data_IF_993814964943
#
_entry.id   IF_993814964943
#
_cell.length_a   1.000
_cell.length_b   1.000
_cell.length_c   1.000
_cell.angle_alpha   90.00
_cell.angle_beta   90.00
_cell.angle_gamma   90.00
#
_symmetry.space_group_name_H-M   'P 1'
#
loop_
_entity.id
_entity.type
_entity.pdbx_description
1 polymer ?
#
# COMPACT_ATOMS: atom_id res chain seq x y z
N UNK A 1 17.09 -32.42 37.26
CA UNK A 1 15.37 -32.66 36.73
C UNK A 1 14.92 -31.17 37.35
N UNK A 2 14.41 -30.08 36.58
CA UNK A 2 13.66 -29.07 36.78
C UNK A 2 15.11 -27.93 36.41
N UNK A 3 14.13 -26.94 35.62
CA UNK A 3 15.18 -25.87 34.90
C UNK A 3 15.18 -25.38 33.61
N UNK A 4 14.44 -25.88 33.18
CA UNK A 4 14.23 -25.25 31.33
C UNK A 4 12.41 -24.78 31.45
N UNK A 5 12.17 -23.32 30.91
CA UNK A 5 11.15 -23.23 30.27
C UNK A 5 10.71 -21.60 30.80
N UNK A 6 10.91 -20.40 30.32
CA UNK A 6 9.85 -19.73 29.93
C UNK A 6 9.87 -19.02 28.36
N UNK A 7 11.07 -19.61 27.58
CA UNK A 7 11.11 -19.06 25.94
C UNK A 7 10.60 -19.85 24.90
N UNK A 8 9.85 -20.17 25.06
CA UNK A 8 8.92 -21.17 24.00
C UNK A 8 7.44 -20.69 23.93
N UNK A 9 6.94 -20.19 25.45
CA UNK A 9 5.76 -19.36 25.31
C UNK A 9 5.35 -18.23 24.98
N UNK A 10 6.78 -17.39 24.75
CA UNK A 10 6.69 -16.31 24.26
C UNK A 10 6.52 -16.34 22.53
N UNK A 11 7.18 -17.10 22.01
CA UNK A 11 7.43 -17.26 20.41
C UNK A 11 5.44 -18.14 20.06
N UNK A 12 4.58 -18.67 20.92
CA UNK A 12 3.48 -19.61 20.57
C UNK A 12 2.34 -18.46 20.90
N UNK A 13 2.43 -17.21 21.87
CA UNK A 13 1.68 -16.66 22.14
C UNK A 13 1.71 -15.40 21.35
N UNK A 14 3.08 -14.93 20.19
CA UNK A 14 2.54 -14.24 19.39
C UNK A 14 1.62 -14.21 18.51
N UNK A 15 2.04 -15.60 17.92
CA UNK A 15 1.46 -16.18 16.93
C UNK A 15 0.07 -16.32 16.99
N UNK A 16 -0.14 -16.25 17.84
CA UNK A 16 -2.10 -16.29 18.28
C UNK A 16 -2.70 -15.06 18.44
N UNK A 17 -1.83 -14.09 19.18
CA UNK A 17 -2.14 -12.42 18.59
C UNK A 17 -2.86 -11.97 17.40
N UNK A 18 -2.37 -12.21 16.05
CA UNK A 18 -2.65 -11.85 14.64
C UNK A 18 -3.63 -12.44 14.11
N UNK A 19 -4.57 -13.18 14.75
CA UNK A 19 -5.65 -14.15 14.41
C UNK A 19 -7.68 -13.09 15.04
N UNK A 20 -7.34 -12.63 15.86
CA UNK A 20 -8.16 -12.20 16.16
C UNK A 20 -9.31 -10.53 16.24
N UNK A 21 -8.60 -9.71 15.30
CA UNK A 21 -9.36 -8.59 14.67
C UNK A 21 -9.87 -8.06 13.13
N UNK A 22 -11.19 -8.66 13.34
CA UNK A 22 -11.90 -7.79 12.91
C UNK A 22 -13.68 -8.08 12.78
N UNK A 23 -14.35 -7.79 13.88
CA UNK A 23 -15.79 -7.93 13.07
C UNK A 23 -16.83 -6.34 14.18
N UNK A 24 -16.66 -5.86 12.78
CA UNK A 24 -17.26 -4.40 13.66
C UNK A 24 -17.59 -3.72 12.06
N UNK A 25 -18.63 -3.93 11.29
CA UNK A 25 -19.28 -3.09 10.38
C UNK A 25 -20.30 -2.11 11.21
N UNK A 26 -19.85 -0.92 11.31
CA UNK A 26 -20.72 0.10 11.01
C UNK A 26 -22.00 0.37 10.37
N UNK A 27 -23.13 0.03 10.09
CA UNK A 27 -23.63 0.21 8.77
C UNK A 27 -24.22 2.03 9.11
N UNK A 28 -23.51 2.70 7.86
CA UNK A 28 -24.50 3.74 8.22
C UNK A 28 -25.16 4.02 7.29
N UNK A 29 -26.38 4.63 7.49
CA UNK A 29 -27.72 4.06 6.47
C UNK A 29 -27.23 5.01 5.35
N UNK A 30 -27.69 4.50 4.71
CA UNK A 30 -27.72 4.83 2.85
C UNK A 30 -29.08 6.15 2.85
N UNK A 31 -28.80 7.26 2.87
CA UNK A 31 -29.31 8.03 1.88
C UNK A 31 -30.51 7.23 0.76
N UNK A 32 -31.50 7.40 0.73
CA UNK A 32 -32.71 6.58 -0.08
C UNK A 32 -32.73 7.54 -1.45
N UNK A 33 -32.35 7.45 -2.73
CA UNK A 33 -32.42 7.81 -3.97
C UNK A 33 -34.31 8.31 -3.86
N UNK A 34 -34.79 8.79 -3.47
CA UNK A 34 -35.77 8.94 -3.66
C UNK A 34 -35.95 9.76 -4.98
N UNK A 35 -36.87 9.42 -6.02
CA UNK A 35 -37.33 9.54 -7.15
C UNK A 35 -38.32 10.80 -7.35
N UNK A 36 -38.20 12.08 -7.47
CA UNK A 36 -38.61 12.97 -7.92
C UNK A 36 -38.54 14.42 -8.15
N UNK A 37 -37.01 14.68 -7.34
CA UNK A 37 -36.68 16.34 -8.02
C UNK A 37 -35.65 16.33 -7.40
N UNK A 38 -34.87 17.19 -8.66
CA UNK A 38 -33.68 17.64 -8.56
C UNK A 38 -33.86 19.07 -9.28
N UNK A 39 -33.60 19.95 -8.43
CA UNK A 39 -33.67 21.32 -8.86
C UNK A 39 -32.55 22.16 -10.11
N UNK A 40 -33.16 22.35 -10.79
CA UNK A 40 -32.60 23.24 -12.18
C UNK A 40 -32.27 24.22 -11.73
N UNK A 41 -31.51 25.15 -12.85
CA UNK A 41 -30.66 26.53 -11.90
C UNK A 41 -31.96 27.67 -11.73
N UNK A 42 -33.13 27.22 -12.18
CA UNK A 42 -34.40 27.92 -12.76
C UNK A 42 -35.82 27.93 -11.28
N UNK A 43 -34.93 26.65 -10.61
CA UNK A 43 -36.29 26.17 -9.65
C UNK A 43 -37.69 25.50 -10.22
N UNK A 44 -37.38 25.25 -11.28
CA UNK A 44 -38.39 24.05 -11.53
C UNK A 44 -37.78 22.31 -11.62
N UNK A 45 -38.88 21.80 -11.03
CA UNK A 45 -38.26 20.26 -10.56
C UNK A 45 -38.28 19.81 -11.72
N UNK A 46 -37.13 19.08 -12.41
CA UNK A 46 -36.88 18.41 -13.32
C UNK A 46 -37.03 16.52 -12.88
N UNK A 47 -37.86 15.73 -13.53
CA UNK A 47 -38.45 14.82 -13.48
C UNK A 47 -37.34 13.61 -14.01
N UNK A 48 -36.95 13.00 -13.39
CA UNK A 48 -35.87 11.74 -13.84
C UNK A 48 -36.86 10.49 -13.80
N UNK A 49 -36.52 9.79 -14.92
CA UNK A 49 -37.08 7.69 -15.41
C UNK A 49 -36.28 7.24 -14.18
N UNK A 50 -35.46 7.55 -13.82
CA UNK A 50 -34.49 6.52 -13.03
C UNK A 50 -33.69 7.34 -11.99
N UNK A 51 -33.25 6.77 -10.72
CA UNK A 51 -32.35 7.18 -9.60
C UNK A 51 -31.94 6.13 -9.57
N UNK A 52 -30.23 6.26 -8.69
CA UNK A 52 -29.70 5.33 -8.21
C UNK A 52 -28.70 6.54 -6.73
N UNK A 53 -28.58 5.67 -6.08
CA UNK A 53 -28.16 6.12 -4.95
C UNK A 53 -26.46 5.24 -5.18
N UNK A 54 -25.20 6.41 -5.06
CA UNK A 54 -23.97 5.76 -5.74
C UNK A 54 -23.53 5.15 -4.04
N UNK A 55 -22.46 3.78 -4.28
CA UNK A 55 -22.05 3.20 -3.43
C UNK A 55 -21.44 3.53 -2.16
N UNK A 56 -20.28 5.10 -2.73
CA UNK A 56 -19.81 5.63 -1.85
C UNK A 56 -19.85 7.08 -1.89
N UNK A 57 -19.21 8.17 -1.28
CA UNK A 57 -19.39 9.33 -0.91
C UNK A 57 -20.56 9.65 -0.50
N UNK A 58 -21.61 9.08 -0.25
CA UNK A 58 -23.29 9.63 -0.47
C UNK A 58 -23.72 10.39 -1.28
N UNK A 59 -23.48 10.07 -2.67
CA UNK A 59 -23.56 10.56 -3.62
C UNK A 59 -25.05 10.23 -4.53
N UNK A 60 -25.58 10.77 -5.36
CA UNK A 60 -26.68 9.90 -6.05
C UNK A 60 -26.96 10.32 -7.66
N UNK A 61 -27.22 9.64 -8.54
CA UNK A 61 -27.28 10.40 -10.10
C UNK A 61 -28.99 9.49 -10.07
N UNK A 62 -29.30 11.06 -10.59
CA UNK A 62 -31.38 10.48 -11.48
C UNK A 62 -30.71 10.75 -12.98
N UNK A 63 -31.79 10.15 -13.59
CA UNK A 63 -31.29 10.26 -15.56
C UNK A 63 -32.39 9.81 -16.01
N UNK A 64 -32.52 9.96 -17.74
CA UNK A 64 -33.57 9.63 -18.41
C UNK A 64 -33.01 9.50 -19.61
N UNK A 65 -33.27 8.69 -20.27
CA UNK A 65 -32.65 8.05 -21.50
C UNK A 65 -33.13 7.90 -22.94
N UNK A 66 -33.12 8.67 -23.93
CA UNK A 66 -34.28 8.40 -24.98
C UNK A 66 -33.31 7.82 -26.05
N UNK A 67 -33.82 6.28 -25.96
CA UNK A 67 -33.41 5.73 -27.34
C UNK A 67 -32.69 6.33 -28.60
N UNK A 68 -34.23 7.29 -28.77
CA UNK A 68 -33.91 7.21 -30.63
C UNK A 68 -33.20 8.74 -31.08
N UNK A 69 -32.66 9.51 -29.81
CA UNK A 69 -32.32 10.52 -29.70
C UNK A 69 -31.10 10.81 -29.35
N UNK A 70 -30.58 8.99 -28.55
CA UNK A 70 -29.34 9.42 -27.77
C UNK A 70 -28.95 10.31 -26.81
N UNK A 71 -30.13 11.21 -26.21
CA UNK A 71 -30.09 11.96 -25.50
C UNK A 71 -29.91 11.25 -23.64
N UNK A 72 -29.11 11.29 -22.93
CA UNK A 72 -28.61 11.36 -21.73
C UNK A 72 -28.66 12.47 -21.15
N UNK A 73 -30.45 12.34 -20.09
CA UNK A 73 -30.44 13.64 -19.53
C UNK A 73 -29.64 13.26 -17.98
N UNK A 74 -28.91 13.91 -17.30
CA UNK A 74 -28.58 13.49 -16.03
C UNK A 74 -28.52 14.49 -14.79
N UNK A 75 -28.33 14.07 -13.61
CA UNK A 75 -28.57 15.15 -12.68
C UNK A 75 -27.65 14.51 -11.75
N UNK A 76 -26.79 14.96 -10.86
CA UNK A 76 -25.52 14.30 -10.07
C UNK A 76 -25.90 15.18 -8.81
N UNK A 77 -25.64 14.35 -7.92
CA UNK A 77 -25.96 15.27 -5.85
C UNK A 77 -24.80 14.41 -5.41
N UNK A 78 -23.94 15.75 -4.54
CA UNK A 78 -22.99 14.89 -3.78
C UNK A 78 -22.77 15.94 -2.68
N UNK A 79 -22.36 15.60 -1.27
CA UNK A 79 -22.06 16.34 -0.28
C UNK A 79 -20.80 16.95 -0.62
N UNK A 80 -20.29 17.88 -0.42
CA UNK A 80 -18.80 18.33 -0.13
C UNK A 80 -18.03 18.06 1.42
N UNK A 81 -16.81 17.23 0.83
CA UNK A 81 -16.03 17.93 2.70
C UNK A 81 -16.43 19.26 3.10
N UNK A 82 -16.32 20.48 2.44
CA UNK A 82 -16.72 21.97 3.23
C UNK A 82 -17.15 22.53 1.92
N UNK A 83 -17.33 24.10 2.04
CA UNK A 83 -18.17 25.36 1.44
C UNK A 83 -17.21 25.46 0.16
N UNK A 84 -16.27 25.29 0.19
CA UNK A 84 -14.75 25.70 -1.20
C UNK A 84 -14.47 24.56 -1.48
N UNK A 85 -15.09 23.46 -1.78
CA UNK A 85 -14.78 22.22 -2.62
C UNK A 85 -15.40 22.00 -3.65
N UNK A 86 -14.93 20.74 -4.30
CA UNK A 86 -15.99 20.37 -5.33
C UNK A 86 -16.36 18.97 -5.74
N UNK A 87 -17.26 19.19 -6.20
CA UNK A 87 -18.09 17.56 -6.68
C UNK A 87 -17.95 17.52 -8.39
N UNK A 88 -17.27 16.22 -8.56
CA UNK A 88 -17.25 15.75 -9.89
C UNK A 88 -18.00 14.49 -9.90
N UNK A 89 -18.56 14.66 -12.01
CA UNK A 89 -19.05 12.96 -12.20
C UNK A 89 -18.55 13.13 -13.33
N UNK A 90 -18.05 12.03 -14.11
CA UNK A 90 -17.80 11.85 -15.58
C UNK A 90 -18.11 10.26 -15.93
N UNK A 91 -17.62 10.78 -17.33
CA UNK A 91 -17.79 8.88 -17.92
C UNK A 91 -16.35 8.64 -18.68
N UNK A 92 -15.67 7.64 -18.64
CA UNK A 92 -14.64 6.77 -19.98
C UNK A 92 -15.34 6.00 -20.53
N UNK A 93 -15.82 7.04 -22.43
CA UNK A 93 -15.94 6.12 -23.28
C UNK A 93 -15.15 5.23 -23.65
N UNK A 94 -15.46 3.97 -23.76
CA UNK A 94 -14.97 2.78 -24.42
C UNK A 94 -13.83 2.29 -23.47
N UNK A 95 -13.59 2.92 -22.56
CA UNK A 95 -12.49 1.67 -21.32
C UNK A 95 -12.81 1.61 -20.15
N UNK A 96 -12.85 0.49 -19.22
CA UNK A 96 -12.40 0.81 -17.99
C UNK A 96 -12.54 1.78 -17.26
N UNK A 97 -13.21 1.92 -15.92
CA UNK A 97 -13.45 3.29 -15.35
C UNK A 97 -12.03 3.43 -14.83
N UNK A 98 -11.52 4.38 -14.92
CA UNK A 98 -10.16 5.22 -14.46
C UNK A 98 -10.25 6.45 -14.48
N UNK A 99 -9.50 7.36 -13.37
CA UNK A 99 -9.62 9.08 -13.52
C UNK A 99 -8.88 9.60 -14.62
N UNK A 100 -7.65 9.00 -14.82
CA UNK A 100 -6.74 9.39 -16.16
C UNK A 100 -7.86 9.34 -17.17
N UNK A 101 -7.99 10.41 -18.19
CA UNK A 101 -8.20 10.44 -19.80
C UNK A 101 -10.33 10.05 -19.45
N UNK A 102 -10.52 10.41 -18.35
CA UNK A 102 -12.13 10.75 -18.48
C UNK A 102 -12.26 11.74 -18.65
N UNK A 103 -13.88 12.12 -19.14
CA UNK A 103 -14.56 13.32 -19.52
C UNK A 103 -15.46 13.34 -17.99
N UNK A 104 -15.40 14.24 -17.41
CA UNK A 104 -15.98 14.87 -16.27
C UNK A 104 -16.22 16.04 -16.28
N UNK A 105 -17.74 15.90 -15.52
CA UNK A 105 -18.22 17.76 -14.75
C UNK A 105 -17.56 17.94 -13.70
N UNK A 106 -17.48 19.04 -13.20
CA UNK A 106 -17.09 19.41 -11.91
C UNK A 106 -17.47 21.12 -11.63
N UNK A 107 -18.25 20.54 -10.41
CA UNK A 107 -18.94 21.85 -9.68
C UNK A 107 -18.34 22.13 -8.50
N UNK A 108 -18.20 23.64 -8.59
CA UNK A 108 -17.80 24.33 -7.23
C UNK A 108 -17.82 25.83 -7.87
N UNK A 109 -17.50 26.69 -6.08
CA UNK A 109 -18.07 27.87 -5.86
C UNK A 109 -17.00 28.45 -6.86
N UNK A 110 -16.78 29.77 -7.32
CA UNK A 110 -15.64 29.94 -8.13
C UNK A 110 -16.03 31.97 -7.49
N UNK A 111 -15.07 33.27 -7.22
CA UNK A 111 -15.58 34.28 -7.13
C UNK A 111 -16.70 34.93 -8.37
N UNK A 112 -16.86 34.45 -9.50
CA UNK A 112 -17.82 35.19 -10.58
C UNK A 112 -19.36 33.97 -9.94
N UNK A 113 -19.31 33.54 -9.49
CA UNK A 113 -20.09 32.35 -8.35
C UNK A 113 -20.82 30.72 -8.53
N UNK A 114 -21.62 30.02 -9.57
CA UNK A 114 -21.39 28.69 -8.93
C UNK A 114 -21.07 28.18 -10.41
N UNK A 115 -20.08 27.39 -10.67
CA UNK A 115 -19.93 26.83 -12.14
C UNK A 115 -19.97 25.36 -12.03
N UNK A 116 -20.23 24.87 -13.08
CA UNK A 116 -19.96 23.50 -13.69
C UNK A 116 -19.20 23.29 -14.91
N UNK A 117 -17.79 23.12 -14.82
CA UNK A 117 -17.12 22.78 -16.19
C UNK A 117 -16.68 21.77 -16.75
N UNK A 118 -16.28 21.60 -18.05
CA UNK A 118 -15.96 20.46 -18.27
C UNK A 118 -14.43 19.92 -18.14
N UNK A 119 -13.66 18.56 -17.69
CA UNK A 119 -12.40 18.38 -17.77
C UNK A 119 -12.22 17.27 -17.89
N UNK A 120 -10.95 17.03 -18.27
CA UNK A 120 -10.59 16.03 -19.09
C UNK A 120 -9.26 15.56 -17.96
N UNK A 121 -9.52 14.20 -17.28
CA UNK A 121 -8.85 14.14 -16.03
C UNK A 121 -7.56 14.14 -16.70
N UNK A 122 -6.57 13.98 -15.77
CA UNK A 122 -5.33 13.56 -15.63
C UNK A 122 -4.70 12.91 -14.75
N UNK A 123 -3.67 12.56 -13.69
CA UNK A 123 -3.41 12.61 -12.70
C UNK A 123 -2.93 13.51 -11.86
N UNK A 124 -3.12 15.10 -12.63
CA UNK A 124 -2.29 16.35 -11.73
C UNK A 124 -3.32 17.27 -12.12
N UNK A 125 -3.58 18.11 -11.09
CA UNK A 125 -4.75 18.99 -11.14
C UNK A 125 -4.78 20.00 -12.34
N UNK A 126 -5.84 19.91 -13.17
CA UNK A 126 -5.84 20.58 -14.46
C UNK A 126 -6.98 21.64 -14.37
N UNK A 127 -6.48 22.49 -15.28
CA UNK A 127 -7.84 23.89 -15.55
C UNK A 127 -8.91 22.76 -16.47
N UNK A 128 -9.83 23.81 -16.71
CA UNK A 128 -11.20 22.93 -17.38
C UNK A 128 -10.84 23.24 -18.73
N UNK A 129 -11.00 21.59 -19.41
CA UNK A 129 -10.74 22.05 -20.73
C UNK A 129 -11.76 20.86 -21.67
N UNK A 130 -11.60 20.79 -23.10
CA UNK A 130 -12.01 20.01 -23.81
C UNK A 130 -12.45 18.82 -23.24
N UNK A 131 -13.91 18.08 -23.52
CA UNK A 131 -13.97 16.80 -23.49
C UNK A 131 -14.51 15.59 -24.15
N UNK A 132 -14.31 14.79 -24.20
CA UNK A 132 -14.49 13.54 -25.51
C UNK A 132 -15.95 12.87 -25.73
N UNK A 133 -16.91 13.93 -24.67
CA UNK A 133 -18.69 14.13 -24.94
C UNK A 133 -18.90 14.57 -25.15
N UNK A 134 -20.34 14.84 -26.44
CA UNK A 134 -21.00 15.76 -26.65
C UNK A 134 -21.96 15.70 -25.62
N UNK A 135 -21.73 17.48 -25.38
CA UNK A 135 -22.49 18.07 -24.88
C UNK A 135 -23.76 18.97 -25.36
N UNK A 136 -24.94 18.44 -25.32
CA UNK A 136 -26.28 18.66 -26.46
C UNK A 136 -26.77 19.83 -25.55
N UNK A 137 -27.15 19.98 -24.31
CA UNK A 137 -28.08 20.46 -23.40
C UNK A 137 -27.16 21.78 -22.81
N UNK A 138 -27.21 23.02 -22.11
CA UNK A 138 -26.45 23.43 -20.81
C UNK A 138 -26.79 22.85 -19.54
N UNK A 139 -25.11 22.63 -19.26
CA UNK A 139 -24.81 22.57 -18.16
C UNK A 139 -25.39 23.57 -17.03
N UNK A 140 -26.27 22.81 -15.82
CA UNK A 140 -26.67 23.85 -14.44
C UNK A 140 -26.02 23.55 -13.45
N UNK A 141 -25.71 24.19 -12.81
CA UNK A 141 -25.38 24.02 -10.77
C UNK A 141 -26.06 24.72 -9.86
N UNK A 142 -26.26 23.75 -8.86
CA UNK A 142 -26.81 24.64 -7.83
C UNK A 142 -26.27 24.14 -6.36
N UNK A 143 -25.60 24.88 -5.77
CA UNK A 143 -24.57 24.75 -4.46
C UNK A 143 -25.21 25.73 -3.28
N UNK A 144 -25.88 24.68 -2.20
CA UNK A 144 -26.27 25.28 -1.01
C UNK A 144 -25.36 24.61 0.21
N UNK A 145 -24.27 25.67 0.47
CA UNK A 145 -23.60 25.26 1.54
C UNK A 145 -22.54 24.18 0.80
N UNK A 146 -22.82 23.28 1.33
CA UNK A 146 -21.79 21.75 1.67
C UNK A 146 -22.92 20.87 0.25
N UNK A 147 -23.83 21.14 0.05
CA UNK A 147 -24.85 20.15 -1.03
C UNK A 147 -24.61 21.12 -2.35
N UNK A 148 -24.77 19.77 -2.90
CA UNK A 148 -24.08 20.49 -4.25
C UNK A 148 -25.01 19.61 -5.40
N UNK A 149 -25.41 19.98 -6.53
CA UNK A 149 -26.18 19.14 -7.43
C UNK A 149 -25.97 20.23 -9.28
N UNK A 150 -25.54 18.79 -9.83
CA UNK A 150 -25.69 19.84 -10.97
C UNK A 150 -26.02 18.47 -12.25
N UNK A 151 -26.11 18.88 -13.23
CA UNK A 151 -27.01 18.42 -14.63
C UNK A 151 -26.43 18.88 -15.81
N UNK A 152 -27.26 18.14 -16.92
CA UNK A 152 -27.08 18.85 -18.32
C UNK A 152 -27.53 17.11 -19.08
N UNK A 153 -27.39 17.37 -20.37
CA UNK A 153 -27.74 16.78 -21.76
C UNK A 153 -26.41 16.22 -22.80
N UNK A 154 -26.24 15.34 -22.43
CA UNK A 154 -25.37 14.48 -23.19
C UNK A 154 -26.08 13.53 -24.82
N UNK A 155 -25.24 13.66 -25.39
CA UNK A 155 -25.41 12.95 -26.28
C UNK A 155 -24.46 10.97 -26.52
N UNK A 156 -25.28 10.35 -26.08
CA UNK A 156 -24.31 8.83 -26.23
C UNK A 156 -23.97 8.54 -27.47
N UNK A 157 -23.13 7.73 -27.58
CA UNK A 157 -22.49 6.89 -28.78
C UNK A 157 -23.90 5.90 -29.69
N UNK A 158 -24.11 5.82 -30.97
CA UNK A 158 -24.53 4.53 -31.11
C UNK A 158 -24.84 3.11 -30.14
N UNK A 159 -25.95 2.20 -30.45
CA UNK A 159 -26.30 1.33 -29.37
C UNK A 159 -24.80 1.53 -28.30
N UNK A 160 -24.72 2.44 -27.31
CA UNK A 160 -24.17 2.90 -26.09
C UNK A 160 -24.82 2.64 -24.78
N UNK A 161 -25.40 1.68 -24.21
CA UNK A 161 -26.10 1.01 -23.13
C UNK A 161 -25.61 1.08 -22.14
N UNK A 162 -24.15 1.01 -21.71
CA UNK A 162 -23.26 0.57 -20.72
C UNK A 162 -22.48 2.12 -20.92
N UNK A 163 -22.35 2.73 -19.59
CA UNK A 163 -21.68 3.58 -19.00
C UNK A 163 -20.24 3.60 -18.02
N UNK A 164 -19.12 3.60 -18.06
CA UNK A 164 -18.56 3.79 -17.23
C UNK A 164 -18.13 5.14 -16.30
N UNK A 165 -18.80 4.98 -15.20
CA UNK A 165 -19.06 6.07 -14.39
C UNK A 165 -17.34 6.44 -13.19
N UNK A 166 -17.49 7.65 -13.31
CA UNK A 166 -16.88 8.22 -12.00
C UNK A 166 -17.32 9.21 -11.51
N UNK A 167 -16.66 8.98 -9.77
CA UNK A 167 -17.26 10.57 -8.78
C UNK A 167 -16.84 10.98 -8.25
N UNK A 168 -15.98 11.78 -7.90
CA UNK A 168 -15.41 12.49 -6.90
C UNK A 168 -16.08 13.46 -5.87
N UNK A 169 -15.09 13.97 -4.61
CA UNK A 169 -15.27 15.29 -4.22
C UNK A 169 -13.81 15.49 -3.54
N UNK A 170 -13.49 16.93 -3.51
CA UNK A 170 -12.62 17.16 -2.99
C UNK A 170 -12.94 18.19 -2.35
N UNK A 171 -11.82 19.09 -1.26
CA UNK A 171 -11.85 19.72 -0.67
C UNK A 171 -11.47 21.51 -1.00
N UNK A 172 -10.85 21.58 -2.31
CA UNK A 172 -10.74 23.00 -2.56
C UNK A 172 -10.52 23.30 -3.84
N UNK A 173 -10.51 24.49 -4.11
CA UNK A 173 -10.42 24.66 -5.67
C UNK A 173 -9.35 25.87 -6.06
N UNK A 174 -8.33 25.84 -6.72
CA UNK A 174 -7.73 27.16 -7.02
C UNK A 174 -7.68 27.40 -8.06
N UNK A 175 -7.85 28.91 -8.39
CA UNK A 175 -7.80 28.97 -10.33
C UNK A 175 -8.51 28.42 -10.56
N UNK A 176 -9.65 28.20 -10.39
CA UNK A 176 -10.85 27.29 -11.70
C UNK A 176 -9.87 25.74 -11.70
N UNK A 177 -8.78 25.36 -10.98
CA UNK A 177 -8.00 24.40 -10.87
C UNK A 177 -8.90 23.39 -9.91
N UNK A 178 -9.43 22.08 -10.02
CA UNK A 178 -10.01 21.67 -8.56
C UNK A 178 -8.91 20.90 -7.88
N UNK A 179 -8.85 21.01 -6.54
CA UNK A 179 -7.47 20.61 -5.98
C UNK A 179 -7.54 19.14 -6.25
N UNK A 180 -6.29 18.15 -5.84
CA UNK A 180 -6.69 16.68 -5.34
C UNK A 180 -7.66 16.51 -4.19
N UNK A 181 -8.15 14.99 -4.75
CA UNK A 181 -9.06 14.59 -3.52
C UNK A 181 -8.51 13.48 -2.94
N UNK A 182 -9.11 13.17 -2.18
CA UNK A 182 -8.02 11.93 -0.86
C UNK A 182 -7.82 10.97 -1.61
N UNK A 183 -6.95 10.58 -1.14
CA UNK A 183 -6.09 9.33 -2.66
C UNK A 183 -6.45 7.72 -1.65
N UNK A 184 -7.59 7.68 -0.86
CA UNK A 184 -7.87 6.75 -0.16
C UNK A 184 -8.75 6.32 0.11
N UNK A 185 -9.58 5.30 0.37
CA UNK A 185 -10.67 4.53 1.19
C UNK A 185 -12.11 4.91 -0.38
N UNK A 186 -13.14 5.40 0.44
CA UNK A 186 -14.42 6.18 -0.68
C UNK A 186 -13.85 7.09 -1.91
N UNK A 187 -12.73 7.75 -1.93
CA UNK A 187 -12.52 8.37 -3.13
C UNK A 187 -12.05 7.61 -4.13
N UNK A 188 -11.29 6.32 -3.90
CA UNK A 188 -10.58 5.66 -4.82
C UNK A 188 -11.95 4.20 -5.37
N UNK A 189 -12.51 4.19 -4.01
CA UNK A 189 -13.60 3.11 -4.99
C UNK A 189 -14.89 3.97 -5.71
N UNK A 190 -14.56 5.41 -5.68
CA UNK A 190 -15.67 5.84 -6.59
C UNK A 190 -15.71 5.70 -8.13
N UNK A 191 -16.42 4.17 -8.15
CA UNK A 191 -16.51 4.24 -9.57
C UNK A 191 -17.54 3.32 -10.17
N UNK A 192 -17.82 2.93 -11.17
CA UNK A 192 -19.22 2.09 -11.53
C UNK A 192 -19.57 1.76 -12.62
N UNK A 193 -20.09 1.09 -13.17
CA UNK A 193 -20.55 0.68 -14.47
C UNK A 193 -22.31 0.84 -14.43
N UNK A 194 -22.69 1.80 -15.27
CA UNK A 194 -24.12 2.18 -15.36
C UNK A 194 -24.62 1.67 -16.78
N UNK A 195 -26.22 0.64 -16.80
CA UNK A 195 -26.58 0.26 -17.60
C UNK A 195 -27.92 1.40 -17.73
N UNK A 196 -27.41 2.39 -18.64
CA UNK A 196 -28.94 3.76 -18.58
C UNK A 196 -30.12 3.26 -19.21
N UNK A 197 -30.10 1.87 -19.72
CA UNK A 197 -31.77 1.12 -20.03
C UNK A 197 -32.58 0.38 -19.13
N UNK A 198 -31.56 -0.27 -18.48
CA UNK A 198 -32.14 -0.83 -17.13
C UNK A 198 -32.16 -0.57 -16.09
N UNK A 199 -31.87 0.52 -15.88
CA UNK A 199 -31.30 1.10 -14.49
C UNK A 199 -29.80 0.49 -13.51
N UNK A 200 -29.70 -0.53 -14.28
CA UNK A 200 -28.80 -1.48 -13.18
C UNK A 200 -27.85 -0.79 -13.28
N UNK A 201 -27.13 -0.66 -12.16
CA UNK A 201 -25.83 -0.43 -11.20
C UNK A 201 -24.98 -1.67 -11.00
N UNK A 202 -24.07 -2.29 -12.05
CA UNK A 202 -23.16 -2.84 -11.59
C UNK A 202 -22.04 -2.92 -10.98
N UNK A 203 -21.86 -3.06 -9.92
CA UNK A 203 -20.28 -2.68 -9.21
C UNK A 203 -19.36 -3.02 -9.97
N UNK A 204 -18.03 -2.55 -10.34
CA UNK A 204 -17.39 -2.84 -11.16
C UNK A 204 -16.13 -3.19 -10.32
N UNK A 205 -16.59 -4.62 -10.43
CA UNK A 205 -15.19 -5.29 -9.48
C UNK A 205 -13.92 -4.84 -9.91
N UNK A 206 -13.30 -5.13 -9.11
CA UNK A 206 -11.97 -4.21 -9.19
C UNK A 206 -11.41 -5.17 -10.19
N UNK A 207 -10.70 -5.17 -11.12
CA UNK A 207 -9.88 -5.84 -12.06
C UNK A 207 -8.89 -6.85 -11.17
N UNK A 208 -9.13 -7.78 -11.75
CA UNK A 208 -8.00 -8.59 -11.18
C UNK A 208 -7.91 -8.55 -10.06
N UNK A 209 -8.83 -7.98 -9.28
CA UNK A 209 -8.10 -7.91 -7.14
C UNK A 209 -7.78 -9.05 -6.48
N UNK A 210 -8.79 -10.15 -7.49
CA UNK A 210 -8.01 -11.95 -6.84
C UNK A 210 -6.40 -11.48 -6.83
N UNK A 211 -5.61 -11.71 -8.26
CA UNK A 211 -4.38 -11.38 -8.26
C UNK A 211 -3.46 -10.66 -7.40
N UNK A 212 -3.70 -9.16 -7.39
CA UNK A 212 -3.95 -7.54 -6.56
C UNK A 212 -3.75 -8.37 -5.08
N UNK A 213 -4.24 -8.86 -4.30
CA UNK A 213 -4.75 -9.33 -3.16
C UNK A 213 -3.78 -10.72 -3.20
N UNK A 214 -3.26 -11.46 -3.47
CA UNK A 214 -2.76 -12.14 -3.45
C UNK A 214 -1.18 -12.12 -3.48
N UNK A 215 -0.67 -11.01 -4.62
CA UNK A 215 0.74 -10.23 -4.47
C UNK A 215 1.03 -9.52 -3.37
N UNK A 216 0.00 -8.82 -3.07
CA UNK A 216 0.18 -8.11 -1.66
C UNK A 216 0.43 -8.84 -0.62
N UNK A 217 -0.19 -10.09 -0.44
CA UNK A 217 -0.23 -11.03 1.03
C UNK A 217 1.11 -11.83 0.79
N UNK A 218 1.64 -12.35 -0.67
CA UNK A 218 2.56 -13.35 -0.65
C UNK A 218 3.98 -12.35 -0.11
N UNK A 219 4.29 -11.08 -0.79
CA UNK A 219 5.29 -10.11 -0.59
C UNK A 219 4.73 -9.54 0.57
N UNK A 220 4.01 -9.02 1.39
CA UNK A 220 4.11 -8.63 2.72
C UNK A 220 4.48 -10.18 3.93
N UNK A 221 4.17 -11.07 3.51
CA UNK A 221 4.53 -12.42 3.90
C UNK A 221 6.10 -12.47 3.97
N UNK A 222 6.61 -12.17 3.15
CA UNK A 222 7.83 -12.40 2.35
C UNK A 222 8.80 -11.92 2.55
N UNK A 223 8.78 -10.41 2.24
CA UNK A 223 9.55 -9.09 2.21
C UNK A 223 9.15 -8.67 3.53
N UNK A 224 7.82 -8.46 3.72
CA UNK A 224 7.99 -8.02 5.12
C UNK A 224 7.55 -8.37 6.37
N UNK A 225 7.74 -9.68 6.55
CA UNK A 225 7.70 -10.36 7.71
C UNK A 225 9.04 -11.52 7.72
N UNK A 226 9.11 -12.32 6.78
CA UNK A 226 10.03 -13.78 6.92
C UNK A 226 11.65 -13.28 6.67
N UNK A 227 11.62 -12.43 5.66
CA UNK A 227 13.22 -11.56 5.52
C UNK A 227 13.87 -11.05 6.79
N UNK A 228 12.98 -10.42 7.62
CA UNK A 228 13.50 -9.56 8.83
C UNK A 228 13.51 -10.47 9.73
N UNK A 229 12.73 -11.83 10.00
CA UNK A 229 12.43 -12.73 11.26
C UNK A 229 14.10 -13.35 10.62
N UNK A 230 14.56 -13.93 9.28
CA UNK A 230 15.93 -14.52 9.29
C UNK A 230 16.87 -13.52 9.83
N UNK A 231 16.84 -12.43 9.22
CA UNK A 231 18.14 -11.72 9.72
C UNK A 231 17.80 -11.04 11.41
N UNK A 232 16.75 -10.97 12.25
CA UNK A 232 16.86 -11.35 13.78
C UNK A 232 17.49 -12.67 14.39
N UNK A 233 16.53 -13.93 13.75
CA UNK A 233 18.08 -15.16 14.29
C UNK A 233 19.17 -15.28 14.10
N UNK A 234 19.78 -14.69 13.15
CA UNK A 234 21.27 -14.66 12.60
C UNK A 234 21.65 -13.35 13.26
N UNK A 235 21.13 -12.39 13.82
CA UNK A 235 22.12 -11.68 14.53
C UNK A 235 22.05 -11.45 16.48
N UNK A 236 20.67 -12.31 16.53
CA UNK A 236 20.69 -12.58 18.16
C UNK A 236 21.16 -14.10 18.17
N UNK A 237 20.90 -14.36 17.79
CA UNK A 237 20.72 -15.93 18.01
C UNK A 237 22.49 -16.46 17.92
N UNK A 238 23.07 -16.34 16.89
CA UNK A 238 24.50 -16.23 16.41
C UNK A 238 25.57 -15.93 17.51
N UNK A 239 25.48 -15.15 18.42
CA UNK A 239 26.14 -14.98 19.69
C UNK A 239 26.45 -15.88 20.52
N UNK A 240 25.62 -16.67 20.61
CA UNK A 240 25.22 -17.42 22.07
C UNK A 240 25.33 -18.96 22.03
N UNK A 241 26.79 -19.87 21.86
CA UNK A 241 26.92 -20.88 21.65
C UNK A 241 26.03 -22.40 21.46
N UNK A 242 24.88 -21.83 22.48
CA UNK A 242 23.39 -22.87 22.94
C UNK A 242 22.66 -23.12 21.84
N UNK A 243 22.86 -22.18 20.80
CA UNK A 243 22.13 -21.68 19.25
C UNK A 243 22.52 -22.16 17.72
N UNK A 244 24.15 -22.60 17.99
CA UNK A 244 24.82 -23.10 17.54
C UNK A 244 25.08 -24.64 17.01
N UNK A 245 24.22 -25.51 16.08
CA UNK A 245 23.89 -24.44 14.29
C UNK A 245 22.29 -24.35 14.12
N UNK A 246 21.96 -24.19 15.35
CA UNK A 246 19.99 -23.96 14.48
C UNK A 246 20.01 -22.36 14.22
N UNK A 247 20.94 -21.48 14.96
CA UNK A 247 20.57 -19.66 14.10
C UNK A 247 20.96 -19.77 12.69
N UNK A 248 21.86 -20.58 12.27
CA UNK A 248 22.14 -20.91 10.77
C UNK A 248 20.85 -21.30 9.91
N UNK A 249 20.64 -22.54 10.22
CA UNK A 249 19.32 -22.74 10.00
C UNK A 249 17.81 -22.75 10.01
N UNK A 250 18.17 -21.96 10.68
CA UNK A 250 16.55 -20.74 10.94
C UNK A 250 16.49 -19.77 10.01
N UNK A 251 17.89 -19.31 10.17
CA UNK A 251 18.40 -18.15 9.00
C UNK A 251 17.79 -18.07 7.56
N UNK A 252 18.71 -19.63 7.15
CA UNK A 252 18.61 -20.37 5.67
C UNK A 252 17.06 -20.63 5.53
N UNK A 253 16.77 -21.22 6.41
CA UNK A 253 14.84 -21.60 6.33
C UNK A 253 14.20 -20.06 5.83
N UNK A 254 14.01 -19.35 7.24
CA UNK A 254 13.57 -18.21 6.69
C UNK A 254 13.67 -17.56 5.54
N UNK A 255 14.90 -17.65 5.21
CA UNK A 255 15.18 -16.51 3.37
C UNK A 255 15.12 -17.75 2.93
N UNK A 256 15.16 -18.92 2.52
CA UNK A 256 14.80 -19.68 1.13
C UNK A 256 13.13 -19.60 1.32
N UNK A 257 12.13 -19.55 2.15
CA UNK A 257 11.23 -19.51 2.39
C UNK A 257 10.44 -18.12 1.82
N UNK A 258 10.91 -16.78 2.13
CA UNK A 258 10.35 -15.79 1.93
C UNK A 258 11.22 -15.75 0.12
N UNK A 259 12.10 -15.94 -0.41
CA UNK A 259 12.66 -16.02 -1.79
C UNK A 259 11.52 -16.71 -2.57
N UNK A 260 10.97 -17.62 -2.17
CA UNK A 260 10.63 -18.51 -2.73
C UNK A 260 8.89 -17.88 -3.00
N UNK A 261 8.34 -17.75 -1.91
CA UNK A 261 6.81 -16.45 -1.81
C UNK A 261 7.60 -15.24 -2.87
N UNK A 262 8.47 -14.64 -2.70
CA UNK A 262 8.89 -14.06 -3.23
C UNK A 262 8.91 -13.40 -4.85
N UNK A 263 9.34 -14.75 -5.17
CA UNK A 263 9.33 -15.21 -6.84
C UNK A 263 7.90 -15.26 -7.01
N UNK A 264 7.19 -16.01 -6.41
CA UNK A 264 5.60 -16.28 -6.86
C UNK A 264 5.01 -14.96 -6.85
N UNK A 265 4.99 -13.69 -5.89
CA UNK A 265 4.64 -12.44 -5.99
C UNK A 265 5.20 -11.86 -6.77
N UNK A 266 6.87 -12.01 -7.39
CA UNK A 266 7.43 -10.96 -8.59
C UNK A 266 6.76 -11.64 -9.61
N UNK A 267 6.59 -12.24 -9.89
CA UNK A 267 5.66 -13.24 -11.09
C UNK A 267 4.48 -12.55 -11.11
N UNK A 268 3.40 -12.44 -10.21
CA UNK A 268 1.93 -12.39 -10.01
C UNK A 268 2.03 -10.49 -10.62
N UNK A 269 3.45 -10.20 -9.94
CA UNK A 269 3.29 -8.43 -9.96
C UNK A 269 3.83 -8.04 -11.60
N UNK A 270 4.97 -9.01 -11.98
CA UNK A 270 4.81 -8.16 -13.54
C UNK A 270 3.32 -8.83 -14.66
N UNK A 271 2.80 -10.13 -14.37
CA UNK A 271 1.86 -10.22 -14.81
C UNK A 271 0.67 -9.14 -14.60
N UNK A 272 0.68 -8.55 -13.36
CA UNK A 272 -0.23 -7.27 -13.22
C UNK A 272 0.12 -5.75 -14.06
N UNK A 273 1.24 -5.83 -14.04
CA UNK A 273 2.11 -4.80 -14.89
C UNK A 273 1.21 -5.14 -16.33
N UNK A 274 1.53 -6.13 -16.91
CA UNK A 274 0.81 -6.28 -18.26
C UNK A 274 -0.63 -6.06 -18.90
N UNK A 275 -1.11 -6.10 -17.40
CA UNK A 275 -2.49 -6.01 -17.31
C UNK A 275 -2.93 -4.43 -17.28
N UNK A 276 -2.17 -3.72 -16.47
CA UNK A 276 -2.02 -2.26 -16.49
C UNK A 276 -1.78 -1.21 -17.18
N UNK A 277 -2.65 -0.44 -17.22
CA UNK A 277 -2.39 0.88 -18.11
C UNK A 277 -0.88 1.79 -17.85
N UNK A 278 -0.72 1.19 -16.52
CA UNK A 278 0.13 2.40 -15.81
C UNK A 278 1.76 2.02 -16.55
N UNK A 279 1.95 2.89 -16.71
CA UNK A 279 3.94 2.89 -17.71
C UNK A 279 4.29 2.71 -16.10
N UNK A 280 5.32 2.30 -15.79
CA UNK A 280 6.32 2.65 -15.19
C UNK A 280 6.67 3.29 -13.73
N UNK A 281 5.65 2.64 -12.71
CA UNK A 281 5.59 3.30 -11.67
C UNK A 281 6.89 2.82 -10.44
N UNK A 282 7.05 3.92 -9.81
CA UNK A 282 8.30 3.52 -8.46
C UNK A 282 8.19 2.37 -7.80
N UNK A 283 6.97 1.52 -7.23
CA UNK A 283 6.89 0.25 -6.69
C UNK A 283 7.18 -1.03 -7.70
N UNK A 284 7.15 -0.95 -8.87
CA UNK A 284 7.51 -1.68 -10.15
C UNK A 284 9.51 -1.41 -10.32
N UNK A 285 9.55 -0.70 -10.08
CA UNK A 285 10.61 -0.06 -10.20
C UNK A 285 11.90 -0.64 -9.33
N UNK A 286 11.63 -0.57 -8.20
CA UNK A 286 11.84 -1.34 -6.50
C UNK A 286 11.51 -2.58 -6.21
N UNK A 287 10.44 -2.95 -7.31
CA UNK A 287 9.99 -4.33 -6.46
C UNK A 287 10.76 -5.32 -8.00
N UNK A 288 11.64 -4.68 -8.75
CA UNK A 288 12.22 -5.29 -9.74
C UNK A 288 13.76 -5.30 -9.39
N UNK A 289 14.15 -4.11 -8.45
CA UNK A 289 15.76 -4.40 -7.52
C UNK A 289 15.47 -4.97 -6.87
N UNK A 290 14.82 -4.99 -5.86
CA UNK A 290 14.72 -5.91 -4.62
C UNK A 290 14.55 -7.94 -4.93
N UNK A 291 14.00 -7.55 -6.15
CA UNK A 291 14.42 -9.06 -6.54
C UNK A 291 15.35 -9.53 -7.39
N UNK A 292 15.60 -8.51 -8.11
CA UNK A 292 17.61 -8.58 -8.57
C UNK A 292 18.71 -8.88 -7.11
N UNK A 293 18.57 -7.75 -6.26
CA UNK A 293 19.46 -7.97 -4.74
C UNK A 293 19.04 -9.10 -3.99
N UNK A 294 17.91 -9.71 -4.42
CA UNK A 294 17.28 -11.26 -3.44
C UNK A 294 18.04 -12.23 -4.39
N UNK A 295 17.92 -12.21 -5.42
CA UNK A 295 18.75 -13.23 -6.27
C UNK A 295 20.06 -13.48 -6.00
N UNK A 296 20.59 -12.15 -5.87
CA UNK A 296 22.01 -12.32 -6.02
C UNK A 296 22.52 -12.68 -4.34
N UNK A 297 21.90 -12.12 -3.27
CA UNK A 297 21.93 -12.86 -2.06
C UNK A 297 21.41 -14.54 -1.89
N UNK A 298 20.75 -15.00 -2.94
CA UNK A 298 20.86 -16.31 -2.90
C UNK A 298 22.18 -17.05 -3.34
N UNK A 299 22.57 -16.45 -4.17
CA UNK A 299 24.26 -16.67 -4.53
C UNK A 299 25.00 -16.68 -3.09
N UNK A 300 25.02 -16.19 -1.79
CA UNK A 300 26.02 -16.04 -1.10
C UNK A 300 25.74 -17.53 -0.16
N UNK A 301 25.02 -18.34 -0.06
CA UNK A 301 24.79 -19.59 0.02
C UNK A 301 26.16 -20.12 -0.55
N UNK A 302 25.73 -20.44 -1.76
CA UNK A 302 26.73 -21.31 -2.66
C UNK A 302 28.22 -20.39 -2.94
N UNK A 303 28.42 -19.00 -3.08
CA UNK A 303 29.68 -18.72 -3.03
C UNK A 303 30.15 -18.23 -1.19
N UNK A 304 29.43 -19.05 -0.52
CA UNK A 304 30.20 -18.84 1.28
C UNK A 304 31.73 -19.61 1.30
N UNK A 305 32.36 -18.64 1.51
CA UNK A 305 33.43 -19.37 1.89
C UNK A 305 33.87 -20.03 3.29
N UNK A 306 34.82 -20.82 3.40
CA UNK A 306 35.09 -21.46 4.59
C UNK A 306 35.20 -20.13 5.51
N UNK A 307 35.29 -20.46 6.80
CA UNK A 307 35.63 -19.32 7.61
C UNK A 307 37.00 -18.68 7.86
N UNK A 308 38.04 -19.58 7.60
CA UNK A 308 39.42 -19.50 7.43
C UNK A 308 39.77 -19.07 6.61
N UNK A 309 39.30 -19.16 5.28
CA UNK A 309 39.60 -18.23 4.11
C UNK A 309 39.45 -16.99 3.70
N UNK A 310 40.35 -15.90 3.16
CA UNK A 310 40.57 -14.91 2.67
C UNK A 310 39.56 -13.92 2.15
N UNK A 311 38.98 -14.42 1.43
CA UNK A 311 37.60 -14.05 0.64
C UNK A 311 36.49 -14.15 1.38
N UNK A 312 36.34 -14.85 2.73
CA UNK A 312 35.56 -14.31 3.73
C UNK A 312 34.91 -13.13 4.14
N UNK A 313 35.75 -12.66 4.63
CA UNK A 313 35.72 -10.97 4.67
C UNK A 313 34.61 -10.24 3.69
N UNK A 314 35.33 -10.11 2.47
CA UNK A 314 34.34 -9.39 1.61
C UNK A 314 33.04 -10.18 1.20
N UNK A 315 33.02 -11.48 1.31
CA UNK A 315 31.80 -11.96 1.19
C UNK A 315 30.79 -11.36 2.35
N UNK A 316 31.52 -11.63 3.55
CA UNK A 316 30.46 -11.00 4.72
C UNK A 316 30.01 -9.61 4.28
N UNK A 317 31.13 -8.76 3.85
CA UNK A 317 30.51 -7.19 3.71
C UNK A 317 29.21 -7.02 2.33
N UNK A 318 29.93 -7.99 1.65
CA UNK A 318 28.84 -8.12 0.42
C UNK A 318 27.04 -8.52 0.88
N UNK A 319 27.07 -9.77 1.88
CA UNK A 319 26.03 -10.64 2.34
C UNK A 319 25.44 -9.72 3.33
N UNK A 320 26.15 -8.61 4.02
CA UNK A 320 25.56 -7.65 5.18
C UNK A 320 25.18 -6.55 4.13
N UNK A 321 26.09 -5.82 3.53
CA UNK A 321 25.13 -4.69 2.97
C UNK A 321 23.97 -4.98 2.04
N UNK A 322 24.12 -5.84 1.09
CA UNK A 322 23.14 -6.24 0.24
C UNK A 322 22.11 -6.87 0.98
N UNK A 323 22.29 -7.39 2.22
CA UNK A 323 20.98 -7.91 3.09
C UNK A 323 20.46 -6.62 3.61
N UNK A 324 20.88 -5.54 4.37
CA UNK A 324 20.90 -4.23 4.99
C UNK A 324 19.82 -3.47 3.77
N UNK A 325 20.39 -3.52 2.48
CA UNK A 325 19.45 -2.90 1.71
C UNK A 325 18.45 -3.32 0.78
N UNK A 326 18.33 -4.47 0.78
CA UNK A 326 16.73 -5.50 0.51
C UNK A 326 15.96 -4.63 1.73
N UNK A 327 16.36 -5.07 3.03
CA UNK A 327 15.48 -4.54 4.42
C UNK A 327 14.68 -3.65 4.41
N UNK A 328 15.28 -2.11 3.52
CA UNK A 328 14.84 -0.76 3.19
C UNK A 328 13.92 -0.66 2.42
N UNK A 329 14.47 -1.62 1.09
CA UNK A 329 13.92 -1.26 0.18
C UNK A 329 12.63 -2.02 0.27
N UNK A 330 12.31 -3.11 1.03
CA UNK A 330 11.48 -3.99 1.05
C UNK A 330 10.06 -3.14 1.81
N UNK A 331 10.87 -2.63 2.77
CA UNK A 331 9.72 -1.72 3.83
C UNK A 331 8.86 -1.02 2.76
N UNK A 332 9.67 0.33 2.33
CA UNK A 332 9.74 1.14 0.77
C UNK A 332 8.28 0.74 0.51
N UNK A 333 8.93 -0.46 -0.16
CA UNK A 333 8.35 -1.02 -1.21
C UNK A 333 6.63 -1.48 -1.18
N UNK A 334 6.88 -2.33 0.12
CA UNK A 334 5.05 -2.79 0.80
C UNK A 334 4.58 -1.54 1.16
N UNK A 335 5.02 -0.18 1.11
CA UNK A 335 4.10 1.11 1.61
C UNK A 335 3.59 1.36 0.00
N UNK A 336 4.69 1.47 -0.65
CA UNK A 336 3.95 1.77 -2.41
C UNK A 336 2.96 0.85 -3.01
N UNK A 337 3.39 -0.34 -2.09
CA UNK A 337 2.58 -1.47 -2.96
C UNK A 337 0.77 -1.69 -2.06
N UNK A 338 1.01 -0.82 -1.23
CA UNK A 338 -0.04 -0.47 0.08
C UNK A 338 -0.96 0.52 -0.87
N UNK A 339 -0.38 1.89 -1.06
CA UNK A 339 -0.49 2.95 -1.76
C UNK A 339 -1.37 2.48 -3.04
N UNK A 340 -1.02 1.68 -3.90
CA UNK A 340 -0.93 1.79 -5.27
C UNK A 340 -2.77 0.56 -4.99
N UNK A 341 -2.30 -0.22 -4.10
CA UNK A 341 -3.65 -1.30 -4.34
C UNK A 341 -4.95 -0.38 -2.93
N UNK A 342 -4.27 0.66 -2.43
CA UNK A 342 -5.35 1.28 -1.37
C UNK A 342 -6.62 0.16 -0.87
N UNK A 343 -6.05 -0.67 -0.08
CA UNK A 343 -6.53 -1.69 0.55
C UNK A 343 -7.72 -1.54 1.22
N UNK A 344 -8.77 -2.03 1.83
CA UNK A 344 -9.23 -1.53 3.12
C UNK A 344 -8.94 -0.74 4.53
N UNK A 345 -9.02 0.10 5.30
CA UNK A 345 -8.23 0.49 6.10
C UNK A 345 -7.38 0.16 7.31
N UNK A 346 -7.66 -1.27 7.38
CA UNK A 346 -6.81 -2.40 8.14
C UNK A 346 -5.24 -2.20 7.97
N UNK A 347 -5.44 -2.78 6.51
CA UNK A 347 -4.35 -3.31 6.06
C UNK A 347 -2.99 -2.34 6.24
N UNK A 348 -3.14 -1.25 5.95
CA UNK A 348 -1.68 -0.52 6.56
C UNK A 348 -1.30 -0.17 8.02
N UNK A 349 -2.42 -0.32 8.84
CA UNK A 349 -2.60 -0.22 10.05
C UNK A 349 -1.36 -1.82 10.57
N UNK A 350 -2.03 -2.73 10.04
CA UNK A 350 -1.35 -4.49 9.91
C UNK A 350 -0.24 -4.35 10.09
N UNK A 351 -0.45 -3.76 8.81
CA UNK A 351 1.40 -4.29 8.42
C UNK A 351 2.58 -2.79 9.22
N UNK A 352 1.90 -1.25 9.68
CA UNK A 352 2.28 -0.97 10.82
C UNK A 352 2.79 -1.39 12.15
N UNK A 353 1.99 -2.21 12.59
CA UNK A 353 1.79 -3.11 13.71
C UNK A 353 2.95 -4.35 13.65
N UNK A 354 3.07 -4.83 12.95
CA UNK A 354 4.08 -5.86 12.34
C UNK A 354 5.38 -5.17 12.31
N UNK A 355 5.82 -3.97 11.73
CA UNK A 355 6.80 -3.63 11.91
C UNK A 355 6.90 -3.26 13.01
N UNK A 356 6.63 -2.55 14.14
CA UNK A 356 6.60 -1.78 15.16
C UNK A 356 6.79 -3.16 15.95
N UNK A 357 6.45 -4.49 16.01
CA UNK A 357 6.69 -5.66 16.56
C UNK A 357 7.69 -5.99 16.57
N UNK A 358 8.44 -6.35 15.26
CA UNK A 358 10.06 -6.65 14.90
C UNK A 358 10.88 -5.70 15.19
N UNK A 359 10.80 -4.45 15.25
CA UNK A 359 11.19 -3.52 15.90
C UNK A 359 11.67 -3.43 17.57
N UNK A 360 10.50 -3.89 18.03
CA UNK A 360 10.49 -3.69 19.48
C UNK A 360 11.33 -5.18 19.94
N UNK A 361 11.18 -6.46 19.52
CA UNK A 361 11.65 -7.52 19.51
C UNK A 361 13.09 -7.09 19.33
N UNK A 362 13.93 -6.58 18.27
CA UNK A 362 15.06 -6.45 17.87
C UNK A 362 15.84 -5.16 19.20
N UNK A 363 14.89 -4.22 19.38
CA UNK A 363 15.30 -3.68 20.58
C UNK A 363 15.28 -4.32 21.57
N UNK A 364 14.50 -4.90 22.21
CA UNK A 364 14.87 -6.24 23.72
C UNK A 364 15.73 -6.96 23.46
N UNK A 365 15.98 -7.74 22.31
CA UNK A 365 17.06 -8.55 21.50
C UNK A 365 18.70 -7.92 22.03
N UNK A 366 18.74 -6.70 21.19
CA UNK A 366 19.93 -5.87 21.77
C UNK A 366 20.01 -5.52 22.81
N UNK A 367 19.50 -5.19 23.37
CA UNK A 367 19.45 -4.65 25.32
C UNK A 367 19.68 -5.96 26.10
N UNK A 368 19.82 -6.94 25.77
CA UNK A 368 20.07 -8.52 26.47
C UNK A 368 20.98 -8.71 25.80
N UNK A 369 21.58 -8.43 24.70
CA UNK A 369 22.81 -9.37 23.84
C UNK A 369 23.82 -8.55 24.43
N UNK A 370 23.41 -7.10 24.50
CA UNK A 370 24.60 -5.98 25.41
C UNK A 370 24.53 -6.12 26.55
N UNK A 371 23.45 -6.27 27.36
CA UNK A 371 23.65 -6.48 28.77
C UNK A 371 24.55 -7.80 29.27
N UNK A 372 24.30 -9.01 28.47
CA UNK A 372 24.77 -10.39 28.84
C UNK A 372 26.63 -9.91 28.17
N UNK A 373 26.42 -9.31 27.46
CA UNK A 373 28.21 -8.93 26.54
C UNK A 373 28.68 -8.16 28.06
N UNK A 374 28.13 -7.08 28.17
CA UNK A 374 28.89 -6.29 29.51
C UNK A 374 28.80 -7.38 30.77
N UNK A 375 28.13 -8.02 31.62
CA UNK A 375 28.24 -8.61 32.03
C UNK A 375 29.34 -10.12 32.65
N UNK A 376 29.31 -10.53 31.23
CA UNK A 376 30.09 -11.72 30.74
C UNK A 376 31.68 -10.70 30.77
N UNK A 377 31.73 -9.77 30.14
CA UNK A 377 33.29 -9.22 30.46
C UNK A 377 33.71 -8.52 31.64
N UNK A 378 32.71 -8.41 32.31
CA UNK A 378 33.19 -7.84 34.06
C UNK A 378 33.46 -9.26 34.88
N UNK A 379 32.74 -10.56 34.40
CA UNK A 379 33.35 -11.78 35.42
C UNK A 379 34.91 -12.30 35.29
N UNK A 380 35.50 -11.80 33.83
CA UNK A 380 36.93 -12.30 33.34
C UNK A 380 37.97 -10.80 34.18
N UNK A 381 38.46 -11.95 34.80
CA UNK A 381 39.19 -10.85 35.66
C UNK A 381 40.32 -10.38 35.11
N UNK A 382 41.35 -8.90 35.47
CA UNK A 382 41.91 -8.48 34.59
C UNK A 382 43.63 -9.86 34.65
N UNK A 383 44.05 -9.76 33.40
CA UNK A 383 45.10 -10.89 33.12
C UNK A 383 46.50 -10.46 33.80
N UNK A 384 46.91 -11.07 34.48
CA UNK A 384 48.24 -10.78 35.18
C UNK A 384 49.28 -11.50 34.42
N UNK A 385 50.46 -10.11 33.45
CA UNK A 385 51.45 -10.42 33.07
C UNK A 385 51.98 -11.62 33.77
N UNK A 386 52.73 -12.36 33.75
CA UNK A 386 53.98 -13.04 33.90
C UNK A 386 55.61 -12.32 33.79
N UNK A 387 56.47 -12.43 34.62
CA UNK A 387 57.38 -11.66 34.31
C UNK A 387 58.37 -11.30 33.10
N UNK A 388 58.06 -12.53 32.06
CA UNK A 388 58.25 -12.37 30.45
C UNK A 388 57.38 -11.55 29.58
N UNK A 389 56.49 -10.60 30.44
CA UNK A 389 55.35 -10.23 29.73
C UNK A 389 54.11 -11.45 29.03
N UNK A 390 54.15 -12.23 28.97
CA UNK A 390 53.00 -13.20 28.72
C UNK A 390 51.88 -13.17 29.53
N UNK A 391 50.86 -13.49 28.83
CA UNK A 391 49.19 -14.04 29.36
C UNK A 391 49.28 -14.86 30.46
N UNK A 392 48.97 -15.73 31.62
CA UNK A 392 48.98 -16.57 32.19
C UNK A 392 47.45 -17.60 31.78
N UNK A 393 46.76 -16.99 31.19
CA UNK A 393 45.79 -18.13 30.57
C UNK A 393 45.70 -18.08 28.63
N UNK A 394 45.00 -19.48 28.25
CA UNK A 394 44.70 -19.02 26.67
C UNK A 394 43.86 -18.64 26.49
N UNK A 395 44.08 -18.11 25.35
CA UNK A 395 43.09 -16.98 25.08
C UNK A 395 41.80 -17.15 24.80
N UNK A 396 40.71 -16.70 25.73
CA UNK A 396 39.22 -17.20 25.42
C UNK A 396 38.96 -15.96 24.73
N UNK A 397 37.59 -16.52 23.95
CA UNK A 397 37.28 -15.80 22.75
C UNK A 397 36.46 -14.05 23.53
N UNK A 398 36.97 -13.20 23.21
CA UNK A 398 36.97 -11.79 23.56
C UNK A 398 38.06 -10.89 24.32
N UNK A 399 38.93 -11.74 24.35
CA UNK A 399 40.17 -11.11 25.79
C UNK A 399 41.10 -10.57 24.81
N UNK A 400 41.38 -9.12 24.59
CA UNK A 400 42.45 -8.74 24.58
C UNK A 400 43.88 -9.35 25.23
N UNK A 401 45.31 -10.16 24.10
CA UNK A 401 46.18 -10.52 24.78
C UNK A 401 47.54 -9.90 24.32
N UNK A 402 47.93 -9.44 25.69
CA UNK A 402 48.86 -7.81 25.85
C UNK A 402 50.13 -8.00 24.65
N UNK A 403 49.96 -8.83 23.49
CA UNK A 403 51.04 -8.63 22.19
C UNK A 403 50.27 -7.07 21.05
N UNK A 404 48.68 -6.91 21.91
CA UNK A 404 48.14 -5.90 20.33
C UNK A 404 47.68 -6.43 19.49
N UNK A 405 47.54 -7.88 19.21
CA UNK A 405 46.74 -9.26 18.76
C UNK A 405 44.82 -8.75 19.09
N UNK A 406 44.33 -7.74 18.60
CA UNK A 406 43.24 -7.84 18.61
C UNK A 406 42.84 -8.98 18.44
N UNK A 407 42.00 -9.81 19.05
CA UNK A 407 41.21 -11.03 18.94
C UNK A 407 39.80 -10.26 18.06
N UNK A 408 40.03 -10.42 17.04
CA UNK A 408 39.01 -9.57 15.85
C UNK A 408 38.26 -9.28 16.36
N UNK A 409 37.41 -8.07 16.05
CA UNK A 409 36.01 -7.42 16.09
C UNK A 409 35.35 -8.65 15.98
N UNK A 410 34.19 -8.36 16.74
CA UNK A 410 32.96 -9.32 15.86
C UNK A 410 32.74 -8.45 14.62
N UNK A 411 33.14 -9.29 13.68
CA UNK A 411 33.46 -8.90 12.26
C UNK A 411 32.25 -8.24 11.54
N UNK A 412 31.92 -7.56 11.10
CA UNK A 412 31.11 -6.57 11.25
C UNK A 412 30.54 -6.84 9.45
#
# INVERSE_FOLDING_TARGET
MEGFKPMTSLAFALLLLVVSLSAGQLVVGQSTCSSSVLLTSGGRPKVFQNCNSLPKLGASLAWSFNKSSRHFDFAYRATLPNSGGWAGWGLRPDSKPSMPGSSAFIAFNAANGTNVLPYLLQLTPTNATAIKLEVVGNLSAVINGTDVAFGGTLKLKENQTLLNQIWNVGASVSGYTPQQHSLSGANLESFSQLDVSSGAVAETKVANLHLKNTHGILNGLAWGTLFPLGILAARYMRPFKVFDPLWFYLHVFCQVCAYILGVVGWGIGLRLGHLSESENDAHQSLGAAQFTLATLQITALILRPKPEHEYRKYWNIYHHTVGYTLVIISVVNVFKGLDLLSPANGWRVAYVVVLITIAAVALILEVVTWTLWFINRRKVPPTKLNEDGQSSRPAIYGQDNANHQWVAEPQL
#
